data_IF_542096313254
#
_entry.id   IF_542096313254
#
_cell.length_a   1.000
_cell.length_b   1.000
_cell.length_c   1.000
_cell.angle_alpha   90.00
_cell.angle_beta   90.00
_cell.angle_gamma   90.00
#
_symmetry.space_group_name_H-M   'P 1'
#
loop_
_entity.id
_entity.type
_entity.pdbx_description
1 polymer ?
#
# COMPACT_ATOMS: atom_id res chain seq x y z
N UNK A 1 -11.83 18.10 25.52
CA UNK A 1 -12.78 16.87 25.92
C UNK A 1 -13.95 17.99 25.50
N UNK A 2 -15.38 17.89 24.58
CA UNK A 2 -16.59 17.92 24.72
C UNK A 2 -17.47 17.28 25.09
N UNK A 3 -18.23 18.17 25.73
CA UNK A 3 -19.14 17.71 27.05
C UNK A 3 -20.13 17.84 25.70
N UNK A 4 -21.27 16.13 25.73
CA UNK A 4 -22.03 16.11 24.55
C UNK A 4 -23.62 16.78 25.14
N UNK A 5 -23.98 17.05 26.28
CA UNK A 5 -25.30 17.75 26.53
C UNK A 5 -25.22 19.48 27.09
N UNK A 6 -23.91 19.61 27.44
CA UNK A 6 -23.65 21.28 27.75
C UNK A 6 -23.12 21.82 26.81
N UNK A 7 -22.29 20.83 25.78
CA UNK A 7 -21.60 21.79 24.45
C UNK A 7 -20.49 22.56 25.26
N UNK A 8 -19.63 21.99 26.41
CA UNK A 8 -18.65 22.73 26.88
C UNK A 8 -17.34 21.71 26.43
N UNK A 9 -16.36 22.99 26.08
CA UNK A 9 -15.24 22.51 25.87
C UNK A 9 -13.87 22.60 27.29
N UNK A 10 -13.42 21.35 27.46
CA UNK A 10 -11.99 21.73 28.19
C UNK A 10 -10.99 21.06 27.56
N UNK A 11 -9.96 22.04 28.04
CA UNK A 11 -8.50 21.88 27.29
C UNK A 11 -7.59 21.05 28.46
N UNK A 12 -6.91 20.19 27.77
CA UNK A 12 -5.56 19.69 28.67
C UNK A 12 -4.34 19.37 28.00
N UNK A 13 -3.77 19.66 28.18
CA UNK A 13 -2.01 19.48 27.93
C UNK A 13 -1.29 18.06 28.32
N UNK A 14 -0.96 17.20 27.26
CA UNK A 14 -0.52 16.00 27.62
C UNK A 14 0.84 16.03 27.41
N UNK A 15 1.36 15.26 28.17
CA UNK A 15 2.80 14.81 27.33
C UNK A 15 2.42 13.67 26.03
N UNK A 16 3.69 12.99 25.58
CA UNK A 16 3.68 12.27 24.51
C UNK A 16 3.26 10.64 24.90
N UNK A 17 3.00 10.79 26.42
CA UNK A 17 2.77 9.29 26.91
C UNK A 17 1.21 8.66 26.45
N UNK A 18 1.36 7.77 25.72
CA UNK A 18 0.30 6.69 25.50
C UNK A 18 -0.89 6.31 26.67
N UNK A 19 -0.20 6.29 28.48
CA UNK A 19 -0.54 6.15 29.26
C UNK A 19 -1.19 7.07 30.42
N UNK A 20 -1.07 8.23 30.20
CA UNK A 20 -1.07 9.13 30.45
C UNK A 20 -2.65 10.07 29.47
N UNK A 21 -2.53 9.38 28.31
CA UNK A 21 -3.51 10.03 27.63
C UNK A 21 -4.90 9.06 28.07
N UNK A 22 -4.77 7.78 27.92
CA UNK A 22 -5.54 6.97 28.46
C UNK A 22 -6.09 7.12 29.97
N UNK A 23 -4.86 7.12 30.67
CA UNK A 23 -5.40 7.28 32.39
C UNK A 23 -6.43 8.96 32.31
N UNK A 24 -6.46 9.85 31.78
CA UNK A 24 -7.32 10.81 31.55
C UNK A 24 -8.57 10.27 31.26
N UNK A 25 -8.57 10.03 29.77
CA UNK A 25 -10.10 9.56 29.41
C UNK A 25 -10.46 8.74 29.96
N UNK A 26 -10.07 7.63 30.76
CA UNK A 26 -10.81 6.89 31.30
C UNK A 26 -11.46 7.28 33.01
N UNK A 27 -10.59 8.87 33.53
CA UNK A 27 -11.16 9.19 34.26
C UNK A 27 -12.50 10.10 34.20
N UNK A 28 -12.48 10.35 33.12
CA UNK A 28 -13.45 11.13 32.64
C UNK A 28 -15.26 10.66 33.16
N UNK A 29 -16.56 11.14 32.98
CA UNK A 29 -17.71 10.34 33.23
C UNK A 29 -18.16 10.19 31.83
N UNK A 30 -18.70 8.52 32.33
CA UNK A 30 -18.80 8.16 31.19
C UNK A 30 -20.27 8.06 30.76
N UNK A 31 -20.92 7.87 29.56
CA UNK A 31 -19.85 7.11 28.65
C UNK A 31 -19.06 8.05 27.72
N UNK A 32 -17.58 7.79 27.68
CA UNK A 32 -16.51 8.41 27.06
C UNK A 32 -16.17 7.84 25.91
N UNK A 33 -16.20 8.81 24.68
CA UNK A 33 -15.37 8.16 23.11
C UNK A 33 -14.23 9.24 23.05
N UNK A 34 -13.13 8.29 22.58
CA UNK A 34 -11.91 9.11 22.55
C UNK A 34 -11.95 9.36 20.51
N UNK A 35 -11.36 10.46 20.13
CA UNK A 35 -10.48 10.22 19.31
C UNK A 35 -9.25 11.00 18.69
N UNK A 36 -8.66 10.37 17.90
CA UNK A 36 -7.15 10.66 17.05
C UNK A 36 -6.88 10.72 15.65
N UNK A 37 -6.02 11.57 14.95
CA UNK A 37 -5.98 11.16 13.98
C UNK A 37 -4.77 10.25 13.50
N UNK A 38 -4.87 9.02 12.63
CA UNK A 38 -3.98 7.97 12.32
C UNK A 38 -2.62 8.56 11.92
N UNK A 39 -1.29 8.14 12.80
CA UNK A 39 -0.37 9.15 12.19
C UNK A 39 0.98 8.14 12.60
N UNK A 40 2.50 8.73 12.67
CA UNK A 40 3.07 7.83 13.54
C UNK A 40 3.25 7.28 14.71
N UNK A 41 2.71 7.77 15.09
CA UNK A 41 2.75 6.85 16.93
C UNK A 41 1.70 5.73 16.48
N UNK A 42 1.02 5.55 15.54
CA UNK A 42 0.47 4.15 15.55
C UNK A 42 -0.28 4.05 16.17
N UNK A 43 -1.41 2.76 16.99
CA UNK A 43 -2.47 1.97 17.12
C UNK A 43 -2.02 1.83 19.04
N UNK A 44 -0.78 2.26 19.35
CA UNK A 44 -0.89 2.20 21.33
C UNK A 44 -1.95 2.86 21.87
N UNK A 45 -2.34 3.73 21.67
CA UNK A 45 -3.10 4.99 22.27
C UNK A 45 -4.90 4.04 22.29
N UNK A 46 -4.80 3.41 20.92
CA UNK A 46 -6.07 2.77 20.68
C UNK A 46 -6.35 1.73 21.21
N UNK A 47 -5.46 0.75 21.26
CA UNK A 47 -5.50 -0.61 22.24
C UNK A 47 -5.31 -0.24 23.87
N UNK A 48 -4.56 0.98 24.24
CA UNK A 48 -4.43 1.41 25.61
C UNK A 48 -5.98 1.46 26.03
N UNK A 49 -6.52 2.72 25.26
CA UNK A 49 -8.22 3.08 25.41
C UNK A 49 -9.35 1.64 25.62
N UNK A 50 -8.94 0.82 24.56
CA UNK A 50 -9.95 -0.14 25.20
C UNK A 50 -9.52 -1.35 26.21
N UNK A 51 -8.12 -1.60 26.43
CA UNK A 51 -8.32 -2.51 27.75
C UNK A 51 -8.71 -1.07 29.38
N UNK A 52 -9.09 -0.18 28.84
CA UNK A 52 -10.01 0.19 29.75
C UNK A 52 -11.15 1.11 29.75
N UNK A 53 -11.71 0.04 28.67
CA UNK A 53 -13.45 -0.14 28.41
C UNK A 53 -13.64 1.61 28.15
N UNK A 54 -12.61 1.90 26.77
CA UNK A 54 -12.76 3.20 26.23
C UNK A 54 -13.31 3.39 24.86
N UNK A 55 -14.02 3.79 24.25
CA UNK A 55 -14.49 4.09 22.94
C UNK A 55 -13.30 4.79 22.35
N UNK A 56 -12.36 3.66 21.03
CA UNK A 56 -11.81 4.99 20.37
C UNK A 56 -12.12 5.52 19.35
N UNK A 57 -12.51 6.04 18.14
CA UNK A 57 -12.22 6.13 16.60
C UNK A 57 -10.80 6.57 16.46
N UNK A 58 -9.66 6.23 15.70
CA UNK A 58 -9.07 6.28 14.85
C UNK A 58 -9.27 6.94 13.65
N UNK A 59 -9.18 8.00 13.37
CA UNK A 59 -9.68 8.93 12.16
C UNK A 59 -8.32 8.99 11.06
N UNK A 60 -9.14 8.77 9.75
CA UNK A 60 -8.42 8.85 8.31
C UNK A 60 -8.04 10.43 8.17
N UNK A 61 -6.39 10.24 8.08
CA UNK A 61 -6.05 12.08 8.08
C UNK A 61 -6.85 12.84 6.48
N UNK A 62 -6.58 11.81 5.37
CA UNK A 62 -7.13 12.64 4.11
C UNK A 62 -9.03 12.54 4.12
N UNK A 63 -9.73 11.99 5.24
CA UNK A 63 -10.91 11.92 5.48
C UNK A 63 -11.74 13.38 6.12
N UNK A 64 -10.50 13.89 7.20
CA UNK A 64 -10.74 15.01 7.68
C UNK A 64 -11.10 16.17 6.99
N UNK A 65 -12.27 16.85 6.99
CA UNK A 65 -12.76 18.30 6.22
C UNK A 65 -12.17 18.93 6.79
N UNK A 66 -11.13 20.36 5.97
CA UNK A 66 -10.76 21.07 6.31
C UNK A 66 -11.30 22.31 5.18
N UNK A 67 -11.78 23.45 5.92
CA UNK A 67 -12.04 24.80 5.11
C UNK A 67 -10.85 25.22 4.71
N UNK A 68 -11.23 25.47 3.27
CA UNK A 68 -9.95 25.78 2.28
C UNK A 68 -9.07 27.06 2.33
N UNK A 69 -9.59 27.98 3.66
CA UNK A 69 -9.46 29.10 3.82
C UNK A 69 -8.50 29.02 5.68
N UNK A 70 -8.44 28.00 5.77
CA UNK A 70 -7.64 28.10 7.32
C UNK A 70 -6.40 27.30 7.01
N UNK A 71 -5.49 28.96 7.32
CA UNK A 71 -3.85 28.51 7.01
C UNK A 71 -3.40 28.27 8.19
N UNK A 72 -3.60 27.91 9.46
CA UNK A 72 -3.08 28.31 10.96
C UNK A 72 -3.35 27.00 11.23
N UNK A 73 -2.32 26.38 11.27
CA UNK A 73 -2.84 24.72 12.35
C UNK A 73 -2.13 24.65 13.14
N UNK A 74 -2.90 24.76 14.72
CA UNK A 74 -2.31 24.43 15.96
C UNK A 74 -2.99 23.11 16.20
N UNK A 75 -2.41 22.35 17.36
CA UNK A 75 -3.01 21.22 17.54
C UNK A 75 -3.87 21.44 18.44
N UNK A 76 -4.78 22.03 19.03
CA UNK A 76 -5.57 22.69 20.00
C UNK A 76 -6.78 22.79 18.62
N UNK A 77 -6.93 23.44 17.57
CA UNK A 77 -7.65 23.56 16.51
C UNK A 77 -8.12 21.88 16.18
N UNK A 78 -7.13 21.39 16.05
CA UNK A 78 -7.38 19.81 15.22
C UNK A 78 -7.77 19.21 16.52
N UNK A 79 -7.46 19.57 17.89
CA UNK A 79 -8.10 18.35 18.50
C UNK A 79 -9.65 18.93 18.67
N UNK A 80 -9.96 20.25 18.43
CA UNK A 80 -11.71 21.01 18.80
C UNK A 80 -12.48 20.61 17.58
N UNK A 81 -11.44 20.23 16.24
CA UNK A 81 -12.19 20.30 15.37
C UNK A 81 -12.34 18.31 14.85
N UNK A 82 -11.47 17.30 15.53
CA UNK A 82 -11.64 16.02 15.81
C UNK A 82 -12.88 15.80 16.95
N UNK A 83 -12.72 16.59 18.21
CA UNK A 83 -13.82 16.02 18.62
C UNK A 83 -15.51 16.89 18.68
N UNK A 84 -15.43 17.77 17.66
CA UNK A 84 -16.53 18.23 16.86
C UNK A 84 -16.95 17.38 15.64
N UNK A 85 -16.46 16.50 15.19
CA UNK A 85 -16.30 15.81 13.89
C UNK A 85 -17.00 14.67 14.89
N UNK A 86 -16.26 13.98 15.58
CA UNK A 86 -16.57 12.96 16.63
C UNK A 86 -17.86 13.14 16.88
N UNK A 87 -18.61 13.79 17.69
CA UNK A 87 -19.84 13.86 18.30
C UNK A 87 -20.96 13.99 16.54
N UNK A 88 -20.60 14.85 15.83
CA UNK A 88 -21.07 14.86 14.95
C UNK A 88 -21.28 13.53 13.98
N UNK A 89 -20.35 12.69 14.15
CA UNK A 89 -20.53 10.84 13.70
C UNK A 89 -19.74 11.22 12.27
N UNK A 90 -19.25 12.12 12.08
CA UNK A 90 -18.40 12.36 10.22
C UNK A 90 -17.03 12.24 10.40
N UNK A 91 -16.32 11.81 11.55
CA UNK A 91 -14.94 10.93 11.27
C UNK A 91 -15.02 9.49 10.25
N UNK A 92 -14.20 8.88 9.90
CA UNK A 92 -13.88 8.00 8.85
C UNK A 92 -13.35 7.20 9.95
N UNK A 93 -13.59 5.89 10.69
CA UNK A 93 -12.42 5.13 11.37
C UNK A 93 -11.58 4.56 10.06
N UNK A 94 -10.55 4.43 10.95
CA UNK A 94 -9.36 3.71 9.96
C UNK A 94 -9.23 2.16 10.79
N UNK A 95 -9.31 1.03 10.48
CA UNK A 95 -9.25 -0.30 11.02
C UNK A 95 -8.04 -0.30 11.79
N UNK A 96 -8.18 -0.63 13.39
CA UNK A 96 -7.14 -0.88 14.21
C UNK A 96 -6.44 -2.07 13.53
N UNK A 97 -5.12 -2.82 13.45
CA UNK A 97 -4.66 -4.12 12.75
C UNK A 97 -4.71 -4.43 14.46
N UNK A 98 -4.49 -5.56 14.61
CA UNK A 98 -3.60 -6.29 15.55
C UNK A 98 -2.30 -6.30 15.77
N UNK A 99 -1.57 -6.43 17.15
CA UNK A 99 0.01 -6.01 16.89
C UNK A 99 0.84 -6.99 15.95
N UNK A 100 0.25 -8.37 15.73
CA UNK A 100 0.83 -9.06 14.99
C UNK A 100 0.90 -8.99 13.41
N UNK A 101 -0.33 -8.44 12.97
CA UNK A 101 -0.60 -7.64 11.76
C UNK A 101 0.36 -6.16 11.47
N UNK A 102 0.41 -5.60 12.42
CA UNK A 102 1.10 -4.41 12.64
C UNK A 102 2.34 -4.77 12.31
N UNK A 103 3.20 -5.75 13.19
CA UNK A 103 4.81 -5.75 13.09
C UNK A 103 4.89 -6.43 11.76
N UNK A 104 4.38 -7.39 11.12
CA UNK A 104 4.72 -8.36 9.79
C UNK A 104 4.50 -7.14 9.04
N UNK A 105 3.01 -6.12 8.79
CA UNK A 105 3.08 -4.70 8.01
C UNK A 105 4.30 -4.14 8.23
N UNK A 106 5.02 -3.82 8.89
CA UNK A 106 6.19 -2.83 9.40
C UNK A 106 7.45 -3.42 8.52
N UNK A 107 7.34 -4.56 8.68
CA UNK A 107 8.16 -5.37 8.24
C UNK A 107 8.33 -5.58 6.26
N UNK A 108 7.22 -5.86 6.22
CA UNK A 108 7.09 -5.51 4.57
C UNK A 108 6.93 -3.44 3.95
N UNK A 109 6.96 -2.93 4.98
CA UNK A 109 6.63 -1.69 4.81
C UNK A 109 8.30 -1.02 4.38
N UNK A 110 9.17 -2.07 5.49
CA UNK A 110 10.66 -1.98 5.78
C UNK A 110 11.22 -2.52 4.39
N UNK A 111 10.91 -3.41 3.71
CA UNK A 111 11.51 -4.13 2.58
C UNK A 111 10.70 -2.97 1.45
N UNK A 112 9.69 -2.63 0.97
CA UNK A 112 9.30 -1.67 0.28
C UNK A 112 10.17 0.11 0.41
N UNK A 113 10.58 -0.01 1.76
CA UNK A 113 11.31 1.45 0.98
C UNK A 113 12.92 1.29 0.83
N UNK A 114 12.98 0.24 1.24
CA UNK A 114 14.54 -0.48 0.58
C UNK A 114 14.07 -0.45 -0.63
N UNK A 115 13.86 -1.11 -1.49
CA UNK A 115 13.27 -1.55 -2.60
C UNK A 115 13.49 0.37 -3.74
N UNK A 116 12.45 1.06 -3.07
CA UNK A 116 12.44 2.34 -3.62
C UNK A 116 13.83 3.12 -3.13
N UNK A 117 14.68 3.23 -2.07
CA UNK A 117 16.41 3.39 -2.55
C UNK A 117 17.10 2.91 -3.28
N UNK A 118 17.00 1.42 -3.36
CA UNK A 118 17.63 0.53 -4.28
C UNK A 118 17.76 1.17 -5.69
N UNK A 119 16.30 1.47 -6.57
CA UNK A 119 15.85 1.88 -7.31
C UNK A 119 16.61 3.13 -7.70
N UNK A 120 16.27 4.41 -6.37
CA UNK A 120 16.92 6.03 -6.48
C UNK A 120 18.86 5.76 -6.65
N UNK A 121 19.01 4.57 -6.02
CA UNK A 121 20.36 4.70 -5.87
C UNK A 121 21.42 4.15 -7.56
N UNK A 122 20.10 2.97 -7.95
CA UNK A 122 20.30 2.81 -9.22
C UNK A 122 20.79 4.02 -10.47
N UNK A 123 19.53 4.21 -10.08
CA UNK A 123 19.34 5.71 -11.17
C UNK A 123 19.88 6.84 -10.84
N UNK A 124 20.67 7.40 -9.73
CA UNK A 124 21.74 7.87 -9.88
C UNK A 124 23.18 7.63 -10.26
N UNK A 125 23.46 6.26 -9.88
CA UNK A 125 24.53 6.12 -10.85
C UNK A 125 24.29 5.80 -12.21
N UNK A 126 23.38 5.44 -12.70
CA UNK A 126 22.94 5.46 -14.24
C UNK A 126 22.82 7.12 -14.99
N UNK A 127 23.21 7.81 -14.12
CA UNK A 127 22.83 9.26 -14.63
C UNK A 127 24.80 9.77 -14.21
N UNK A 128 25.12 9.77 -12.87
CA UNK A 128 26.98 9.66 -13.39
C UNK A 128 27.50 9.25 -14.39
N UNK A 129 27.27 7.45 -14.82
CA UNK A 129 28.25 7.34 -15.62
C UNK A 129 27.46 7.83 -16.88
N UNK A 130 25.96 8.46 -17.44
CA UNK A 130 25.62 8.86 -18.78
C UNK A 130 26.47 10.31 -18.50
N UNK A 131 27.09 10.86 -17.75
CA UNK A 131 27.46 11.97 -17.68
C UNK A 131 29.02 12.23 -18.04
N UNK A 132 29.59 11.05 -17.84
CA UNK A 132 31.02 10.55 -18.60
C UNK A 132 30.87 10.12 -19.73
N UNK A 133 29.53 10.17 -20.23
CA UNK A 133 29.57 9.49 -22.35
C UNK A 133 29.23 7.49 -21.59
N UNK A 134 29.39 6.97 -20.66
CA UNK A 134 29.66 5.66 -20.23
C UNK A 134 28.44 5.23 -20.26
N UNK A 135 27.87 4.18 -21.19
CA UNK A 135 27.14 3.66 -21.61
C UNK A 135 27.30 1.99 -21.76
N UNK A 136 25.63 1.20 -21.29
CA UNK A 136 26.26 -0.42 -21.16
C UNK A 136 24.77 -0.59 -22.41
N UNK A 137 25.40 -1.08 -23.32
CA UNK A 137 24.59 -1.33 -24.93
C UNK A 137 24.20 -2.71 -25.14
N UNK A 138 24.88 -3.65 -24.01
CA UNK A 138 25.02 -5.29 -24.03
C UNK A 138 23.82 -5.43 -23.35
N UNK A 139 22.61 -5.55 -23.64
CA UNK A 139 21.32 -5.99 -23.02
C UNK A 139 21.00 -4.85 -21.90
N UNK A 140 20.34 -5.66 -21.23
CA UNK A 140 19.22 -5.19 -20.36
C UNK A 140 20.38 -4.76 -18.80
N UNK A 141 19.85 -3.59 -17.84
CA UNK A 141 20.63 -3.10 -16.95
C UNK A 141 20.47 -4.18 -15.63
N UNK A 142 21.32 -4.33 -14.85
CA UNK A 142 21.45 -4.34 -13.38
C UNK A 142 21.38 -6.04 -13.36
N UNK A 143 21.51 -6.94 -14.67
CA UNK A 143 21.69 -8.30 -14.87
C UNK A 143 23.44 -8.69 -14.51
N UNK A 144 23.35 -10.03 -14.02
CA UNK A 144 25.03 -10.26 -13.79
C UNK A 144 25.43 -9.88 -14.76
N UNK A 145 25.89 -9.69 -15.97
CA UNK A 145 26.46 -9.43 -17.14
C UNK A 145 26.86 -7.94 -17.32
N UNK A 146 25.48 -7.18 -17.17
CA UNK A 146 25.59 -5.69 -16.51
C UNK A 146 26.49 -5.47 -15.59
N UNK A 147 26.61 -6.14 -14.29
CA UNK A 147 27.50 -6.14 -12.97
C UNK A 147 29.07 -6.27 -13.12
N UNK A 148 29.05 -7.13 -14.08
CA UNK A 148 30.45 -7.92 -14.46
C UNK A 148 31.09 -6.38 -15.03
N UNK A 149 30.34 -6.02 -16.36
CA UNK A 149 30.90 -4.94 -17.32
C UNK A 149 30.93 -3.73 -15.81
N UNK A 150 30.00 -3.85 -15.01
CA UNK A 150 30.40 -2.13 -14.36
C UNK A 150 31.62 -2.27 -13.33
N UNK A 151 32.13 -3.06 -12.83
CA UNK A 151 33.31 -3.77 -12.35
C UNK A 151 34.56 -3.75 -12.79
N UNK A 152 34.37 -3.42 -14.26
CA UNK A 152 35.63 -2.56 -15.17
C UNK A 152 35.22 -1.47 -15.59
N UNK A 153 34.27 -0.78 -14.90
CA UNK A 153 34.04 0.48 -15.65
C UNK A 153 35.06 1.08 -14.93
N UNK A 154 36.12 2.21 -15.06
CA UNK A 154 36.88 3.32 -15.10
C UNK A 154 36.63 4.22 -15.57
N UNK A 155 36.81 5.75 -14.90
CA UNK A 155 36.66 6.78 -14.79
C UNK A 155 37.92 8.23 -15.16
N UNK A 156 37.94 8.96 -15.74
CA UNK A 156 39.52 9.65 -15.89
C UNK A 156 39.74 10.06 -14.97
N UNK A 157 38.68 10.90 -13.47
CA UNK A 157 39.14 11.71 -12.58
C UNK A 157 38.84 10.25 -11.28
N UNK A 158 40.15 10.69 -10.49
CA UNK A 158 40.08 10.06 -9.39
C UNK A 158 39.04 10.56 -8.41
N UNK A 159 38.29 11.21 -8.46
CA UNK A 159 37.25 11.98 -7.88
C UNK A 159 36.04 11.21 -8.28
N UNK A 160 36.16 11.06 -9.71
CA UNK A 160 34.45 10.30 -10.13
C UNK A 160 34.71 8.94 -10.36
N UNK A 161 35.62 8.32 -10.04
CA UNK A 161 35.94 6.64 -9.83
C UNK A 161 35.84 6.68 -8.43
N UNK A 162 35.90 7.38 -7.43
CA UNK A 162 35.38 7.39 -6.10
C UNK A 162 34.35 6.99 -5.70
N UNK A 163 33.31 8.55 -6.91
CA UNK A 163 32.03 8.54 -6.69
C UNK A 163 31.46 7.36 -7.19
N UNK A 164 32.07 6.58 -8.32
CA UNK A 164 31.22 5.31 -8.42
C UNK A 164 31.46 4.07 -8.18
N UNK A 165 32.67 3.48 -7.14
CA UNK A 165 32.90 3.18 -6.07
C UNK A 165 31.77 3.10 -5.32
N UNK A 166 31.98 4.12 -4.67
CA UNK A 166 30.96 4.82 -3.29
C UNK A 166 29.34 4.51 -4.05
N UNK A 167 28.38 4.21 -4.83
CA UNK A 167 28.04 4.45 -5.64
C UNK A 167 27.31 2.92 -5.87
N UNK A 168 28.23 2.26 -6.23
CA UNK A 168 28.37 0.82 -6.57
C UNK A 168 28.16 0.49 -5.35
N UNK A 169 28.94 0.85 -4.27
CA UNK A 169 28.89 -0.40 -2.78
C UNK A 169 27.83 0.02 -2.48
N UNK A 170 27.06 1.20 -2.59
CA UNK A 170 25.68 1.54 -1.78
C UNK A 170 24.58 0.78 -2.16
N UNK A 171 24.38 0.24 -3.72
CA UNK A 171 23.45 -0.32 -4.74
C UNK A 171 23.84 -1.74 -3.98
N UNK A 172 25.19 -2.75 -3.97
CA UNK A 172 24.94 -3.76 -3.24
C UNK A 172 24.76 -3.78 -1.74
N UNK A 173 24.99 -2.87 -1.06
CA UNK A 173 24.39 -3.02 0.16
C UNK A 173 22.99 -2.85 0.19
N UNK A 174 22.02 -2.11 -0.66
CA UNK A 174 20.47 -2.06 -0.29
C UNK A 174 20.11 -3.27 -0.98
N UNK A 175 20.46 -3.50 -2.02
CA UNK A 175 20.63 -5.48 -2.35
C UNK A 175 20.35 -6.06 -1.64
N UNK A 176 21.16 -6.03 -0.98
CA UNK A 176 21.56 -7.35 0.36
C UNK A 176 21.06 -7.16 1.00
N UNK A 177 20.43 -5.99 1.37
CA UNK A 177 19.04 -5.59 3.07
C UNK A 177 18.00 -5.65 2.45
N UNK A 178 17.50 -5.56 1.19
CA UNK A 178 16.33 -5.85 0.27
C UNK A 178 16.04 -7.49 0.16
N UNK A 179 16.94 -8.37 0.41
CA UNK A 179 16.68 -9.81 0.23
C UNK A 179 16.93 -10.49 1.36
N UNK A 180 17.36 -9.89 2.05
CA UNK A 180 17.95 -10.11 3.58
C UNK A 180 15.89 -10.17 4.13
N UNK A 181 15.96 -8.90 4.21
CA UNK A 181 13.96 -8.34 4.46
C UNK A 181 12.99 -9.24 3.98
N UNK A 182 13.12 -10.06 2.56
CA UNK A 182 12.46 -10.43 1.57
C UNK A 182 12.36 -11.89 2.37
N UNK A 183 13.80 -12.65 2.95
CA UNK A 183 13.77 -13.98 3.50
C UNK A 183 13.13 -14.04 4.87
N UNK A 184 13.01 -12.77 5.42
CA UNK A 184 12.18 -12.68 6.94
C UNK A 184 11.18 -12.57 6.61
N UNK A 185 10.65 -12.08 5.52
CA UNK A 185 8.95 -12.19 4.83
C UNK A 185 8.55 -13.55 4.94
N UNK A 186 8.79 -14.08 4.28
CA UNK A 186 8.71 -15.05 3.59
C UNK A 186 8.84 -16.84 4.86
N UNK A 187 10.04 -16.50 5.12
CA UNK A 187 9.86 -17.25 6.76
C UNK A 187 9.24 -17.08 8.02
N UNK A 188 8.03 -15.74 7.69
CA UNK A 188 7.50 -15.49 8.59
C UNK A 188 6.14 -15.65 7.96
N UNK A 189 5.55 -15.56 7.00
CA UNK A 189 4.78 -15.80 6.49
C UNK A 189 3.65 -17.08 6.66
N UNK A 190 3.99 -18.31 6.69
CA UNK A 190 3.24 -19.76 7.33
C UNK A 190 2.49 -19.33 8.80
N UNK A 191 2.74 -18.85 9.65
CA UNK A 191 2.43 -18.56 10.90
C UNK A 191 1.44 -17.38 10.79
N UNK A 192 1.96 -16.63 9.98
CA UNK A 192 1.12 -15.57 10.13
C UNK A 192 -0.39 -15.19 9.90
N UNK A 193 -1.39 -14.28 10.13
CA UNK A 193 -2.30 -13.95 10.10
C UNK A 193 -2.70 -13.39 8.62
N UNK A 194 -1.85 -14.15 7.37
CA UNK A 194 -2.12 -13.49 6.14
C UNK A 194 -1.74 -15.24 5.43
N UNK A 195 -1.36 -16.14 5.63
CA UNK A 195 -0.96 -17.25 5.45
C UNK A 195 -1.97 -17.60 4.09
N UNK A 196 -3.24 -17.44 4.74
CA UNK A 196 -4.52 -18.39 3.31
C UNK A 196 -4.70 -17.52 2.62
N UNK A 197 -4.73 -16.48 2.93
CA UNK A 197 -4.83 -14.97 2.19
C UNK A 197 -3.98 -15.00 0.57
N UNK A 198 -2.41 -15.21 1.43
CA UNK A 198 -1.59 -15.16 0.49
C UNK A 198 -1.41 -16.27 -0.52
N UNK A 199 -1.93 -17.49 -0.06
CA UNK A 199 -2.07 -18.64 -0.43
C UNK A 199 -2.93 -18.65 -1.67
N UNK A 200 -3.91 -17.95 -1.38
CA UNK A 200 -4.94 -17.53 -2.78
C UNK A 200 -4.62 -16.86 -3.59
N UNK A 201 -4.25 -15.41 -2.98
CA UNK A 201 -4.26 -14.58 -4.19
C UNK A 201 -2.95 -14.23 -4.83
N UNK A 202 -1.90 -15.52 -4.72
CA UNK A 202 -0.71 -16.12 -5.50
C UNK A 202 -1.20 -16.82 -6.22
N UNK A 203 -2.54 -17.29 -6.71
CA UNK A 203 -3.01 -18.27 -7.66
C UNK A 203 -2.97 -16.96 -8.87
N UNK A 204 -3.72 -16.05 -8.57
CA UNK A 204 -3.61 -15.11 -10.03
C UNK A 204 -2.11 -14.30 -10.18
N UNK A 205 -2.59 -14.45 -12.12
CA UNK A 205 -1.06 -14.46 -12.56
C UNK A 205 -0.62 -13.06 -12.41
N UNK A 206 0.92 -12.77 -12.16
CA UNK A 206 0.99 -11.76 -12.13
C UNK A 206 1.26 -11.45 -10.22
N UNK A 207 1.24 -11.94 -9.65
CA UNK A 207 0.63 -11.80 -8.04
C UNK A 207 1.90 -13.16 -7.56
N UNK A 208 2.75 -12.68 -6.76
CA UNK A 208 3.78 -13.55 -6.08
C UNK A 208 3.46 -13.41 -5.12
N UNK A 209 4.58 -14.29 -4.05
CA UNK A 209 4.09 -14.74 -2.69
C UNK A 209 4.30 -12.99 -2.06
N UNK A 210 5.42 -11.90 -2.69
CA UNK A 210 6.14 -10.91 -1.66
C UNK A 210 4.60 -9.95 -2.41
N UNK A 211 4.31 -9.99 -3.86
CA UNK A 211 3.30 -8.83 -3.70
C UNK A 211 1.66 -9.04 -3.64
N UNK A 212 1.52 -10.54 -3.06
CA UNK A 212 0.75 -10.61 -2.21
C UNK A 212 0.29 -10.82 -0.42
N UNK A 213 1.70 -10.59 0.33
CA UNK A 213 2.19 -10.26 1.13
C UNK A 213 1.65 -8.69 1.22
N UNK A 214 2.65 -7.61 -0.34
CA UNK A 214 2.14 -6.47 -0.33
C UNK A 214 0.89 -5.83 0.21
N UNK A 215 0.07 -6.89 -0.84
CA UNK A 215 -1.67 -6.41 -0.67
C UNK A 215 -1.84 -6.40 0.31
N UNK A 216 -2.11 -7.54 1.20
CA UNK A 216 -2.70 -8.13 2.22
C UNK A 216 -1.91 -6.99 3.54
N UNK A 217 -0.70 -6.10 3.66
CA UNK A 217 -0.23 -5.33 4.35
C UNK A 217 -0.73 -4.11 3.68
N UNK A 218 -1.16 -3.82 3.13
CA UNK A 218 -1.76 -2.53 2.39
C UNK A 218 -3.38 -2.71 2.86
N UNK A 219 -3.98 -4.00 2.45
CA UNK A 219 -5.74 -3.78 3.17
C UNK A 219 -5.73 -4.43 4.49
N UNK A 220 -4.91 -5.09 4.54
CA UNK A 220 -5.52 -5.42 5.91
C UNK A 220 -6.48 -6.64 5.64
N UNK A 221 -7.62 -6.67 6.43
CA UNK A 221 -8.89 -7.55 6.33
C UNK A 221 -9.38 -7.30 4.11
N UNK A 222 -9.99 -8.42 4.53
CA UNK A 222 -10.67 -7.92 3.07
C UNK A 222 -12.48 -8.17 3.42
N UNK A 223 -12.81 -8.81 4.36
CA UNK A 223 -13.99 -9.51 4.41
C UNK A 223 -14.56 -8.30 5.32
N UNK A 224 -13.98 -7.00 5.06
CA UNK A 224 -14.34 -5.87 5.75
C UNK A 224 -15.38 -5.10 4.72
N UNK A 225 -15.13 -5.54 3.25
CA UNK A 225 -15.56 -4.62 2.13
C UNK A 225 -16.66 -5.78 1.89
N UNK A 226 -17.94 -5.34 1.73
CA UNK A 226 -19.24 -6.21 1.51
C UNK A 226 -19.05 -6.32 0.26
N UNK A 227 -18.43 -5.74 -0.97
CA UNK A 227 -18.34 -5.44 -2.27
C UNK A 227 -17.05 -5.44 -2.89
N UNK A 228 -16.83 -6.04 -4.09
CA UNK A 228 -15.46 -5.51 -4.71
C UNK A 228 -15.38 -4.33 -5.05
N UNK A 229 -16.10 -3.63 -5.57
CA UNK A 229 -15.93 -2.05 -5.77
C UNK A 229 -15.71 -1.26 -4.54
N UNK A 230 -16.43 -1.77 -3.60
CA UNK A 230 -15.72 -0.97 -2.34
C UNK A 230 -13.91 -1.04 -1.84
N UNK A 231 -13.53 -2.46 -2.60
CA UNK A 231 -12.37 -2.57 -2.42
C UNK A 231 -11.66 -1.86 -3.58
N UNK A 232 -11.77 -2.07 -4.72
CA UNK A 232 -11.83 -0.74 -5.86
C UNK A 232 -11.45 0.84 -5.44
N UNK A 233 -12.58 1.41 -4.89
CA UNK A 233 -12.39 2.59 -4.17
C UNK A 233 -11.59 3.10 -2.81
N UNK A 234 -11.58 2.04 -2.16
CA UNK A 234 -10.37 1.99 -0.82
C UNK A 234 -9.29 2.19 -1.44
N UNK A 235 -9.07 1.46 -2.80
CA UNK A 235 -7.25 1.28 -3.25
C UNK A 235 -7.21 2.89 -4.91
N UNK A 236 -8.36 3.45 -4.66
CA UNK A 236 -8.42 4.59 -5.28
C UNK A 236 -8.31 4.27 -6.80
N UNK A 237 -8.78 2.87 -7.34
CA UNK A 237 -8.56 2.51 -8.80
C UNK A 237 -10.01 2.74 -9.71
N UNK A 238 -10.93 3.66 -8.72
CA UNK A 238 -12.15 4.06 -9.32
C UNK A 238 -11.86 5.27 -10.11
N UNK A 239 -12.37 5.84 -10.92
CA UNK A 239 -12.32 6.92 -11.42
C UNK A 239 -12.78 7.97 -10.89
N UNK A 240 -12.75 9.39 -11.14
CA UNK A 240 -13.12 10.26 -10.55
C UNK A 240 -14.42 11.22 -11.32
N UNK A 241 -15.32 11.26 -10.60
CA UNK A 241 -16.74 11.50 -11.59
C UNK A 241 -16.97 13.27 -10.57
N UNK A 242 -17.02 13.66 -12.13
CA UNK A 242 -18.11 15.38 -11.74
C UNK A 242 -19.02 15.43 -12.61
N UNK A 243 -20.01 15.21 -12.50
CA UNK A 243 -21.42 15.36 -13.18
C UNK A 243 -22.16 16.44 -12.46
N UNK A 244 -22.38 17.24 -13.53
CA UNK A 244 -24.01 17.89 -13.52
C UNK A 244 -24.44 18.32 -14.29
N UNK A 245 -25.41 17.95 -13.79
CA UNK A 245 -27.07 17.84 -14.51
C UNK A 245 -26.72 16.57 -15.51
N UNK A 246 -27.49 16.77 -16.48
CA UNK A 246 -27.58 15.67 -17.56
C UNK A 246 -25.96 15.14 -18.34
N UNK A 247 -24.94 15.69 -17.44
CA UNK A 247 -23.53 15.53 -18.25
C UNK A 247 -22.55 14.76 -17.18
N UNK A 248 -22.40 13.81 -17.65
CA UNK A 248 -21.56 12.12 -16.73
C UNK A 248 -20.22 12.81 -17.24
N UNK A 249 -19.43 13.24 -16.06
CA UNK A 249 -17.91 13.47 -16.61
C UNK A 249 -16.82 12.71 -16.04
N UNK A 250 -16.39 11.88 -16.58
CA UNK A 250 -15.38 10.59 -15.64
C UNK A 250 -13.91 11.25 -15.85
N UNK A 251 -13.01 11.41 -14.81
CA UNK A 251 -11.85 11.73 -15.03
C UNK A 251 -10.58 10.51 -14.61
N UNK A 252 -9.79 11.27 -14.03
CA UNK A 252 -8.14 9.83 -14.23
C UNK A 252 -8.83 8.96 -12.54
N UNK A 253 -8.40 8.18 -12.20
CA UNK A 253 -8.67 7.18 -11.50
C UNK A 253 -8.20 8.11 -9.72
N UNK A 254 -8.98 8.08 -8.88
CA UNK A 254 -8.69 8.73 -7.58
C UNK A 254 -7.71 9.01 -6.75
N UNK A 255 -7.03 7.69 -6.92
CA UNK A 255 -5.62 7.56 -6.23
C UNK A 255 -5.70 8.03 -5.05
N UNK A 256 -6.91 7.49 -4.34
CA UNK A 256 -7.00 7.60 -2.92
C UNK A 256 -6.47 6.03 -2.54
N UNK A 257 -6.05 6.20 -0.68
CA UNK A 257 -5.69 4.83 -0.29
C UNK A 257 -4.15 4.56 -0.59
N UNK A 258 -3.41 3.40 -0.60
CA UNK A 258 -2.26 2.89 -0.42
C UNK A 258 -2.00 3.23 -1.89
N UNK A 259 -0.80 3.59 -1.96
CA UNK A 259 0.41 3.87 -3.73
C UNK A 259 0.41 2.72 -4.07
N UNK A 260 1.28 1.60 -2.48
CA UNK A 260 2.30 1.07 -3.06
C UNK A 260 1.03 -0.63 -3.31
N UNK A 261 -0.04 -0.52 -3.13
CA UNK A 261 -1.02 -1.81 -3.37
C UNK A 261 -1.16 -1.08 -4.57
N UNK A 262 -1.46 -0.07 -5.43
CA UNK A 262 -2.24 0.31 -6.84
C UNK A 262 -0.81 -0.12 -7.48
N UNK A 263 -0.05 0.51 -7.17
CA UNK A 263 1.70 -0.26 -7.80
C UNK A 263 1.49 -1.95 -8.35
N UNK A 264 1.32 -2.36 -7.38
CA UNK A 264 1.33 -3.97 -6.84
C UNK A 264 0.56 -4.62 -8.14
N UNK A 265 -0.76 -3.79 -8.06
CA UNK A 265 -2.13 -4.33 -8.91
C UNK A 265 -2.12 -3.48 -10.58
N UNK A 266 -0.97 -2.79 -10.68
CA UNK A 266 -0.66 -2.25 -12.08
C UNK A 266 0.19 -3.00 -12.44
N UNK A 267 1.12 -3.14 -11.60
CA UNK A 267 2.18 -4.16 -12.07
C UNK A 267 2.11 -5.77 -12.66
N UNK A 268 1.02 -6.38 -11.85
CA UNK A 268 0.39 -7.80 -12.40
C UNK A 268 -0.31 -7.51 -13.35
N UNK A 269 -1.42 -6.38 -13.00
CA UNK A 269 -2.19 -5.73 -14.80
C UNK A 269 -1.39 -6.39 -15.82
N UNK A 270 0.08 -5.90 -16.04
CA UNK A 270 0.74 -5.44 -17.49
C UNK A 270 0.83 -7.97 -17.72
N UNK A 271 0.92 -8.41 -16.97
CA UNK A 271 0.87 -10.19 -17.68
C UNK A 271 -0.80 -10.14 -18.08
N UNK A 272 -1.47 -9.84 -18.04
CA UNK A 272 -2.66 -10.01 -18.72
C UNK A 272 -2.79 -9.55 -20.35
N UNK A 273 -1.80 -8.93 -20.82
CA UNK A 273 -1.27 -8.60 -22.02
C UNK A 273 -1.33 -9.82 -22.49
N UNK A 274 -0.22 -10.65 -22.15
CA UNK A 274 -0.62 -12.05 -22.58
C UNK A 274 -1.79 -13.08 -23.01
N UNK A 275 -1.98 -14.17 -23.60
CA UNK A 275 -2.96 -14.77 -23.68
C UNK A 275 -3.11 -15.76 -22.65
N UNK A 276 -4.25 -15.88 -22.30
CA UNK A 276 -3.65 -17.16 -21.02
C UNK A 276 -3.75 -18.43 -20.89
N UNK A 277 -2.42 -18.74 -19.86
CA UNK A 277 -1.73 -19.52 -19.96
C UNK A 277 -1.42 -20.04 -18.51
N UNK A 278 -1.05 -21.24 -17.94
CA UNK A 278 -0.13 -21.56 -16.36
C UNK A 278 0.80 -21.99 -17.17
N UNK A 279 1.99 -21.40 -16.77
CA UNK A 279 2.95 -21.65 -17.35
C UNK A 279 3.60 -22.70 -15.55
N UNK A 280 4.64 -22.66 -15.88
CA UNK A 280 5.45 -23.63 -14.67
C UNK A 280 5.23 -23.17 -13.25
N UNK A 281 5.95 -22.11 -13.05
CA UNK A 281 5.89 -20.55 -11.74
C UNK A 281 4.21 -20.49 -11.00
N UNK A 282 3.64 -20.52 -12.47
CA UNK A 282 2.16 -20.46 -11.70
C UNK A 282 1.55 -21.72 -11.05
N UNK A 283 1.92 -22.34 -11.88
CA UNK A 283 1.30 -24.00 -11.62
C UNK A 283 1.94 -24.36 -10.08
N UNK A 284 3.00 -24.42 -9.93
CA UNK A 284 4.09 -24.09 -8.35
C UNK A 284 3.31 -23.36 -7.50
N UNK A 285 2.61 -22.56 -7.45
CA UNK A 285 1.83 -21.65 -6.96
C UNK A 285 0.79 -21.61 -6.55
N UNK A 286 -0.48 -22.31 -7.09
CA UNK A 286 -1.42 -23.04 -7.28
C UNK A 286 -1.59 -24.34 -6.81
N UNK A 287 -0.12 -24.84 -6.75
CA UNK A 287 -0.44 -26.24 -6.18
C UNK A 287 -0.76 -26.62 -4.52
N UNK A 288 -1.47 -27.16 -3.83
CA UNK A 288 -2.23 -27.16 -2.85
C UNK A 288 -3.45 -26.20 -2.61
N UNK A 289 -3.67 -25.19 -3.30
CA UNK A 289 -4.30 -24.34 -3.03
C UNK A 289 -5.78 -24.80 -3.61
N UNK A 290 -7.04 -24.50 -3.31
CA UNK A 290 -8.73 -24.80 -3.06
C UNK A 290 -8.82 -24.76 -5.22
N UNK A 291 -9.41 -25.72 -4.94
CA UNK A 291 -9.63 -25.91 -6.92
C UNK A 291 -10.47 -24.40 -7.04
N UNK A 292 -11.42 -24.03 -6.28
CA UNK A 292 -12.55 -22.98 -6.23
C UNK A 292 -11.29 -21.26 -6.40
N UNK A 293 -9.95 -21.53 -5.76
CA UNK A 293 -8.59 -20.03 -5.43
C UNK A 293 -8.30 -20.52 -7.37
N UNK A 294 -8.01 -21.56 -7.96
CA UNK A 294 -7.65 -22.03 -9.27
C UNK A 294 -8.73 -21.83 -10.33
N UNK A 295 -9.92 -21.85 -9.98
CA UNK A 295 -10.59 -21.57 -10.98
C UNK A 295 -10.96 -19.66 -11.42
N UNK A 296 -11.47 -19.10 -9.86
CA UNK A 296 -11.30 -17.98 -10.39
C UNK A 296 -10.23 -16.84 -10.97
N UNK A 297 -8.48 -17.50 -10.66
CA UNK A 297 -7.29 -17.17 -11.12
C UNK A 297 -7.46 -17.24 -12.70
N UNK A 298 -7.89 -18.58 -13.12
CA UNK A 298 -8.15 -18.95 -14.60
C UNK A 298 -9.13 -18.17 -14.98
N UNK A 299 -10.34 -17.44 -14.67
CA UNK A 299 -11.40 -16.67 -14.95
C UNK A 299 -11.06 -15.33 -15.11
N UNK A 300 -10.17 -14.71 -13.60
CA UNK A 300 -9.47 -13.95 -14.44
C UNK A 300 -8.60 -13.73 -15.29
N UNK A 301 -7.92 -14.60 -15.44
CA UNK A 301 -7.07 -14.43 -17.38
C UNK A 301 -8.03 -14.36 -18.32
N UNK A 302 -8.89 -14.93 -18.05
CA UNK A 302 -9.85 -15.19 -19.92
C UNK A 302 -10.02 -13.53 -19.62
N UNK A 303 -11.19 -13.18 -18.60
CA UNK A 303 -11.56 -11.91 -18.56
C UNK A 303 -10.33 -10.72 -18.64
N UNK A 304 -9.64 -10.25 -18.22
CA UNK A 304 -8.72 -9.68 -17.86
C UNK A 304 -8.01 -9.86 -19.38
N UNK A 305 -7.60 -10.59 -19.77
CA UNK A 305 -6.77 -10.41 -21.44
C UNK A 305 -8.08 -10.00 -22.65
N UNK A 306 -9.44 -10.44 -22.39
CA UNK A 306 -10.12 -9.84 -22.74
C UNK A 306 -10.54 -8.26 -23.41
N UNK A 307 -10.16 -7.79 -21.89
CA UNK A 307 -10.80 -6.38 -21.51
C UNK A 307 -9.17 -5.89 -22.12
N UNK A 308 -7.86 -6.51 -21.73
CA UNK A 308 -6.84 -5.55 -22.74
C UNK A 308 -7.15 -5.73 -23.59
N UNK A 309 -7.44 -6.76 -24.69
CA UNK A 309 -7.26 -6.90 -26.30
C UNK A 309 -8.46 -5.46 -26.87
N UNK A 310 -9.90 -5.56 -25.59
CA UNK A 310 -10.54 -4.91 -26.41
C UNK A 310 -10.08 -3.51 -26.34
N UNK A 311 -9.69 -2.80 -25.38
CA UNK A 311 -9.03 -1.98 -25.02
C UNK A 311 -8.07 -1.10 -25.73
N UNK A 312 -6.95 -2.16 -26.36
CA UNK A 312 -5.68 -1.65 -27.17
C UNK A 312 -6.14 -1.83 -28.49
N UNK A 313 -7.23 -2.55 -28.88
CA UNK A 313 -8.00 -2.52 -30.04
C UNK A 313 -8.86 -0.97 -30.14
N UNK A 314 -8.88 -0.53 -29.13
CA UNK A 314 -9.66 0.95 -29.31
C UNK A 314 -8.90 2.36 -29.52
N UNK A 315 -7.34 1.55 -29.68
CA UNK A 315 -6.27 2.73 -29.12
C UNK A 315 -5.66 3.34 -28.05
N UNK A 316 -6.22 2.76 -26.88
CA UNK A 316 -5.90 3.50 -25.48
C UNK A 316 -4.64 3.29 -25.02
N UNK A 317 -4.30 3.69 -24.22
CA UNK A 317 -2.39 4.30 -24.26
C UNK A 317 -2.48 2.87 -22.88
N UNK A 318 -1.72 2.20 -23.37
CA UNK A 318 -1.10 0.96 -22.57
C UNK A 318 -1.63 1.13 -21.15
N UNK A 319 -0.70 2.37 -20.79
CA UNK A 319 -0.89 2.31 -19.29
C UNK A 319 -2.02 2.97 -18.68
N UNK A 320 -3.16 3.68 -19.68
CA UNK A 320 -4.78 3.04 -19.15
C UNK A 320 -5.75 2.00 -19.06
N UNK A 321 -4.47 0.97 -20.33
CA UNK A 321 -5.55 -0.03 -20.31
C UNK A 321 -4.71 -1.34 -19.30
N UNK A 322 -3.58 -1.00 -18.50
CA UNK A 322 -3.31 -1.61 -17.20
C UNK A 322 -3.69 -1.19 -16.00
N UNK A 323 -4.40 0.24 -16.04
CA UNK A 323 -4.89 0.79 -14.84
C UNK A 323 -6.29 0.09 -14.63
N UNK A 324 -7.00 0.06 -15.85
CA UNK A 324 -8.48 -0.79 -16.04
C UNK A 324 -8.20 -1.95 -15.60
N UNK A 325 -7.40 -3.00 -16.27
CA UNK A 325 -7.55 -4.32 -15.67
C UNK A 325 -7.10 -4.71 -14.10
N UNK A 326 -5.99 -3.60 -13.61
CA UNK A 326 -5.73 -3.67 -12.30
C UNK A 326 -7.38 -3.40 -11.50
N UNK A 327 -8.02 -2.39 -12.08
CA UNK A 327 -9.31 -2.27 -11.21
C UNK A 327 -10.26 -3.78 -11.21
N UNK A 328 -9.91 -4.50 -12.56
CA UNK A 328 -10.71 -5.53 -11.91
C UNK A 328 -10.33 -6.46 -11.87
N UNK A 329 -8.50 -6.66 -11.57
CA UNK A 329 -8.04 -7.82 -10.91
C UNK A 329 -8.40 -7.48 -9.33
N UNK A 330 -8.71 -6.11 -8.97
CA UNK A 330 -8.86 -5.98 -7.32
C UNK A 330 -10.23 -6.80 -7.17
N UNK A 331 -10.98 -6.84 -8.13
CA UNK A 331 -12.65 -7.37 -8.12
C UNK A 331 -12.00 -9.31 -8.12
N UNK A 332 -11.12 -9.47 -8.64
CA UNK A 332 -10.42 -11.18 -8.42
C UNK A 332 -9.84 -11.20 -7.17
N UNK A 333 -8.86 -9.96 -6.84
CA UNK A 333 -8.49 -10.11 -5.48
C UNK A 333 -9.51 -10.14 -4.33
N UNK A 334 -10.61 -9.76 -4.12
CA UNK A 334 -11.64 -9.49 -3.51
C UNK A 334 -11.99 -10.83 -3.59
N UNK A 335 -12.82 -11.21 -4.55
CA UNK A 335 -13.47 -12.81 -4.87
C UNK A 335 -12.92 -13.70 -4.55
N UNK A 336 -11.35 -14.11 -4.51
CA UNK A 336 -10.63 -15.02 -4.05
C UNK A 336 -10.14 -14.89 -2.75
N UNK A 337 -10.42 -14.12 -2.06
CA UNK A 337 -10.29 -13.79 -0.32
C UNK A 337 -11.36 -14.21 0.49
N UNK A 338 -12.84 -13.88 0.13
CA UNK A 338 -13.72 -14.41 0.13
C UNK A 338 -14.34 -15.74 0.15
N UNK A 339 -13.38 -16.84 -0.29
CA UNK A 339 -13.33 -18.32 -0.49
C UNK A 339 -13.81 -18.64 1.14
N UNK A 340 -14.33 -19.83 1.40
CA UNK A 340 -14.76 -20.38 3.05
C UNK A 340 -13.42 -21.31 3.21
#
# INVERSE_FOLDING_TARGET
MLDAETGELQYFTLGGDVAEAAGLCAGLPRPVTAAYEAGPTGYGLARELARRDVGCVVAAPSKIPRASGDRVKTDRRDAELLVRLLLAGKLHPVRVPGPEEEALRDLVRAREAVRVDLMRARHRLSKLLLRHGVRFDDGSAWTPRHRAWLAGVTLPYAAAQATLLDASGAIDALAHRRDHLQREIVAMLPGSPWAVQVGRLRCLRGIDTLSAVGLCAEIGDFERFAHAEQLMSYLGLVPCESTTGQQRRLGSITKTGSSHARRLLVEAAWHYRKRPAVGKALAERQDGQRAEAVAIAWSAQRRLHRTWARLEARAKRRTIVAVAAARELTGFCWAITQIE
#
